data_IF_475077882717
#
_entry.id   IF_475077882717
#
_cell.length_a   1.000
_cell.length_b   1.000
_cell.length_c   1.000
_cell.angle_alpha   90.00
_cell.angle_beta   90.00
_cell.angle_gamma   90.00
#
_symmetry.space_group_name_H-M   'P 1'
#
loop_
_entity.id
_entity.type
_entity.pdbx_description
1 polymer ?
#
# COMPACT_ATOMS: atom_id res chain seq x y z
N UNK A 1 32.89 -26.24 24.70
CA UNK A 1 31.25 -26.22 24.93
C UNK A 1 30.94 -25.43 24.45
N UNK A 2 29.76 -25.94 22.97
CA UNK A 2 28.66 -25.48 22.70
C UNK A 2 27.59 -25.51 23.70
N UNK A 3 26.45 -24.69 22.98
CA UNK A 3 25.08 -24.75 23.79
C UNK A 3 24.80 -24.03 24.65
N UNK A 4 24.74 -22.83 24.27
CA UNK A 4 24.10 -21.67 24.97
C UNK A 4 22.94 -21.36 23.87
N UNK A 5 21.93 -22.44 24.31
CA UNK A 5 20.11 -21.80 23.21
C UNK A 5 20.09 -20.63 24.50
N UNK A 6 19.69 -19.82 23.45
CA UNK A 6 19.06 -18.37 24.31
C UNK A 6 17.44 -18.86 23.82
N UNK A 7 16.73 -19.26 24.52
CA UNK A 7 15.27 -19.48 23.84
C UNK A 7 14.50 -17.65 24.16
N UNK A 8 15.18 -17.26 25.05
CA UNK A 8 14.45 -15.66 25.46
C UNK A 8 14.65 -14.92 23.99
N UNK A 9 15.57 -14.76 22.70
CA UNK A 9 15.67 -14.51 21.63
C UNK A 9 14.62 -14.51 20.61
N UNK A 10 14.45 -16.11 20.85
CA UNK A 10 13.63 -16.30 19.58
C UNK A 10 11.55 -15.82 20.17
N UNK A 11 11.45 -16.38 21.29
CA UNK A 11 10.45 -15.64 22.02
C UNK A 11 10.26 -14.18 21.70
N UNK A 12 11.47 -13.13 21.68
CA UNK A 12 11.22 -11.84 21.53
C UNK A 12 11.01 -11.76 20.24
N UNK A 13 11.70 -12.53 19.16
CA UNK A 13 11.33 -12.21 18.12
C UNK A 13 10.00 -12.09 17.01
N UNK A 14 9.90 -13.33 18.01
CA UNK A 14 8.08 -14.05 17.67
C UNK A 14 7.11 -12.89 18.37
N UNK A 15 7.79 -12.17 19.45
CA UNK A 15 7.03 -11.19 19.95
C UNK A 15 6.56 -9.81 19.28
N UNK A 16 7.92 -9.64 19.06
CA UNK A 16 8.04 -8.58 17.91
C UNK A 16 6.85 -8.25 16.48
N UNK A 17 7.14 -9.64 16.07
CA UNK A 17 6.79 -10.09 15.04
C UNK A 17 4.79 -10.22 15.27
N UNK A 18 4.68 -10.40 16.28
CA UNK A 18 2.86 -10.67 16.78
C UNK A 18 2.60 -8.94 16.86
N UNK A 19 3.46 -8.35 17.71
CA UNK A 19 3.09 -7.31 18.16
C UNK A 19 2.59 -6.10 17.24
N UNK A 20 3.43 -6.27 16.45
CA UNK A 20 3.43 -5.46 15.32
C UNK A 20 2.93 -6.05 13.81
N UNK A 21 2.50 -7.38 14.36
CA UNK A 21 1.30 -7.87 13.28
C UNK A 21 2.17 -7.97 11.72
N UNK A 22 3.60 -8.11 12.31
CA UNK A 22 4.19 -8.40 10.67
C UNK A 22 4.63 -9.45 9.73
N UNK A 23 4.35 -10.69 10.11
CA UNK A 23 3.51 -11.90 9.69
C UNK A 23 2.31 -11.52 8.65
N UNK A 24 1.65 -10.56 8.60
CA UNK A 24 1.11 -9.75 7.31
C UNK A 24 1.58 -9.69 6.10
N UNK A 25 2.83 -9.77 6.32
CA UNK A 25 3.84 -9.10 4.94
C UNK A 25 4.71 -10.71 4.55
N UNK A 26 4.81 -11.63 5.56
CA UNK A 26 5.04 -12.45 4.39
C UNK A 26 4.73 -13.28 3.68
N UNK A 27 3.29 -13.17 3.38
CA UNK A 27 2.76 -13.11 1.93
C UNK A 27 2.65 -12.62 0.57
N UNK A 28 3.65 -11.10 0.87
CA UNK A 28 4.41 -10.54 -0.60
C UNK A 28 5.58 -11.35 -1.03
N UNK A 29 4.99 -12.05 -1.76
CA UNK A 29 5.94 -12.78 -2.41
C UNK A 29 7.17 -11.25 -3.21
N UNK A 30 8.86 -11.44 -3.01
CA UNK A 30 9.44 -11.06 -2.88
C UNK A 30 9.23 -9.98 -4.14
N UNK A 31 8.81 -8.91 -4.16
CA UNK A 31 8.78 -7.57 -5.22
C UNK A 31 9.86 -6.72 -5.28
N UNK A 32 11.03 -7.48 -6.15
CA UNK A 32 12.19 -6.88 -6.43
C UNK A 32 12.00 -5.31 -6.66
N UNK A 33 11.44 -4.71 -6.34
CA UNK A 33 11.21 -3.14 -6.29
C UNK A 33 10.91 -2.59 -5.09
N UNK A 34 12.40 -2.24 -4.66
CA UNK A 34 12.25 -1.11 -3.38
C UNK A 34 11.24 -0.16 -3.57
N UNK A 35 10.28 -0.29 -2.91
CA UNK A 35 9.21 1.01 -3.51
C UNK A 35 9.85 2.61 -2.96
N UNK A 36 9.81 2.90 -4.63
CA UNK A 36 10.57 3.96 -4.49
C UNK A 36 9.68 5.20 -4.06
N UNK A 37 10.22 5.38 -2.35
CA UNK A 37 8.98 6.16 -0.96
C UNK A 37 7.82 5.81 -1.41
N UNK A 38 6.78 5.59 -0.51
CA UNK A 38 5.39 5.41 -0.27
C UNK A 38 4.90 6.43 -1.07
N UNK A 39 3.47 6.61 -1.59
CA UNK A 39 2.70 7.81 -2.08
C UNK A 39 2.42 8.60 -1.12
N UNK A 40 3.03 9.89 -1.53
CA UNK A 40 2.20 11.24 -0.33
C UNK A 40 1.32 11.14 -0.54
N UNK A 41 0.44 10.72 0.65
CA UNK A 41 -1.28 11.17 0.15
C UNK A 41 -1.59 12.25 1.17
N UNK A 42 -2.71 13.13 -0.08
CA UNK A 42 -3.47 14.18 0.36
C UNK A 42 -4.59 14.06 1.17
N UNK A 43 -5.09 15.11 1.88
CA UNK A 43 -6.52 15.34 2.15
C UNK A 43 -7.29 16.37 1.69
N UNK A 44 -8.14 15.91 0.79
CA UNK A 44 -8.85 17.76 0.64
C UNK A 44 -10.39 17.13 0.52
N UNK A 45 -11.20 18.09 1.25
CA UNK A 45 -12.45 18.13 1.65
C UNK A 45 -12.90 16.67 2.48
N UNK A 46 -12.01 16.36 2.98
CA UNK A 46 -12.44 14.82 3.83
C UNK A 46 -12.73 13.64 2.93
N UNK A 47 -11.83 13.80 2.09
CA UNK A 47 -11.50 12.83 0.68
C UNK A 47 -9.46 12.59 0.80
N UNK A 48 -9.27 11.31 1.00
CA UNK A 48 -7.90 10.82 0.89
C UNK A 48 -7.78 10.61 -0.59
N UNK A 49 -6.78 11.55 -1.13
CA UNK A 49 -6.04 11.27 -2.61
C UNK A 49 -4.36 11.07 -2.66
N UNK A 50 -4.19 10.75 -4.07
CA UNK A 50 -2.33 10.52 -4.09
C UNK A 50 -2.67 11.59 -5.52
N UNK A 51 -1.19 12.13 -5.75
CA UNK A 51 -0.68 12.52 -7.27
C UNK A 51 0.21 11.26 -8.20
N UNK A 52 -0.57 10.70 -9.07
CA UNK A 52 0.37 10.01 -9.61
C UNK A 52 1.52 10.07 -10.46
N UNK A 53 2.60 9.66 -10.08
CA UNK A 53 4.06 9.67 -10.55
C UNK A 53 3.90 9.22 -11.95
N UNK A 54 5.32 9.68 -12.78
CA UNK A 54 5.88 8.70 -14.08
C UNK A 54 5.91 7.15 -13.97
N UNK A 55 5.35 6.52 -14.05
CA UNK A 55 5.56 5.34 -14.62
C UNK A 55 4.31 4.40 -13.80
N UNK A 56 3.84 5.06 -12.76
CA UNK A 56 2.49 4.55 -11.81
C UNK A 56 1.63 3.60 -12.78
N UNK A 57 0.42 3.16 -11.95
CA UNK A 57 -0.42 2.17 -13.16
C UNK A 57 -1.69 2.06 -11.74
N UNK A 58 -2.83 1.96 -12.04
CA UNK A 58 -3.77 1.86 -11.27
C UNK A 58 -3.20 0.21 -10.59
N UNK A 59 -3.15 -0.61 -11.18
CA UNK A 59 -2.62 -1.86 -10.38
C UNK A 59 -1.73 -1.82 -9.23
N UNK A 60 -0.35 -0.91 -9.54
CA UNK A 60 0.02 -0.48 -8.10
C UNK A 60 -0.06 0.31 -7.41
N UNK A 61 -0.26 1.35 -7.44
CA UNK A 61 -1.81 1.89 -6.59
C UNK A 61 -2.50 1.26 -6.20
N UNK A 62 -3.42 0.36 -6.45
CA UNK A 62 -4.44 -0.49 -6.00
C UNK A 62 -3.49 -1.37 -5.00
N UNK A 63 -2.69 -1.99 -5.28
CA UNK A 63 -1.62 -2.94 -4.67
C UNK A 63 -1.14 -2.22 -3.60
N UNK A 64 -0.40 -1.01 -3.57
CA UNK A 64 -0.12 0.17 -2.49
C UNK A 64 -0.84 0.26 -1.39
N UNK A 65 -2.40 0.85 -1.49
CA UNK A 65 -3.42 1.25 -1.19
C UNK A 65 -4.24 0.21 -0.41
N UNK A 66 -4.07 -1.26 -0.56
CA UNK A 66 -4.64 -2.64 -0.10
C UNK A 66 -5.95 -1.97 -0.72
N UNK A 67 -6.18 -1.46 -1.91
CA UNK A 67 -7.64 -1.31 -2.69
C UNK A 67 -7.59 -2.00 -4.16
N UNK A 68 -8.76 -1.71 -5.29
CA UNK A 68 -8.49 -2.51 -5.60
C UNK A 68 -8.53 -1.20 -7.22
N UNK A 69 -8.22 -1.87 -8.29
CA UNK A 69 -8.14 -0.69 -10.21
C UNK A 69 -9.93 -0.15 -9.74
N UNK A 70 -10.26 -1.69 -9.92
CA UNK A 70 -12.26 -0.94 -10.08
C UNK A 70 -12.75 -0.35 -9.45
N UNK A 71 -12.43 -0.02 -7.85
CA UNK A 71 -12.88 0.97 -7.08
C UNK A 71 -11.91 2.37 -7.06
N UNK A 72 -10.78 2.65 -7.82
CA UNK A 72 -9.78 3.87 -8.47
C UNK A 72 -10.72 3.85 -9.17
N UNK A 73 -10.84 3.43 -10.39
CA UNK A 73 -11.46 4.22 -11.55
C UNK A 73 -13.21 4.39 -11.49
N UNK A 74 -13.76 3.56 -10.95
CA UNK A 74 -15.18 3.96 -10.13
C UNK A 74 -15.10 5.19 -9.02
N UNK A 75 -14.33 5.67 -8.29
CA UNK A 75 -14.38 6.80 -7.41
C UNK A 75 -14.09 8.08 -8.06
N UNK A 76 -12.95 7.95 -9.13
CA UNK A 76 -12.23 8.68 -9.81
C UNK A 76 -13.24 9.34 -11.39
N UNK A 77 -14.22 8.46 -11.42
CA UNK A 77 -15.04 8.58 -12.57
C UNK A 77 -14.65 8.51 -13.80
N UNK A 78 -13.35 7.69 -13.62
CA UNK A 78 -12.68 7.14 -15.43
C UNK A 78 -12.81 6.43 -15.95
N UNK A 79 -12.55 6.41 -17.18
CA UNK A 79 -13.34 5.19 -18.18
C UNK A 79 -12.16 3.76 -17.61
N UNK A 80 -12.29 2.76 -18.10
CA UNK A 80 -11.78 1.27 -18.53
C UNK A 80 -10.20 1.54 -18.70
N UNK A 81 -10.20 2.23 -20.08
CA UNK A 81 -8.12 2.26 -20.46
C UNK A 81 -7.82 3.43 -20.17
N UNK A 82 -8.49 4.47 -19.19
CA UNK A 82 -7.73 5.32 -18.98
C UNK A 82 -6.18 4.89 -18.27
N UNK A 83 -5.45 5.63 -18.85
CA UNK A 83 -3.68 5.59 -18.44
C UNK A 83 -3.29 6.60 -17.43
N UNK A 84 -2.89 6.37 -16.26
CA UNK A 84 -2.40 7.20 -15.26
C UNK A 84 -1.27 7.75 -15.67
N UNK A 85 -1.17 9.27 -15.87
CA UNK A 85 0.21 10.46 -16.35
C UNK A 85 0.04 10.74 -14.88
N UNK A 86 1.60 11.43 -15.55
CA UNK A 86 2.24 12.08 -14.06
C UNK A 86 1.04 13.61 -13.63
N UNK A 87 1.49 13.64 -12.44
CA UNK A 87 0.24 14.79 -12.31
C UNK A 87 -0.98 14.71 -11.45
N UNK A 88 -1.75 13.23 -12.23
CA UNK A 88 -3.10 13.08 -12.04
C UNK A 88 -3.42 12.61 -10.59
N UNK A 89 -4.40 13.45 -10.27
CA UNK A 89 -5.22 13.48 -9.15
C UNK A 89 -5.82 12.28 -8.85
N UNK A 90 -5.58 11.14 -8.02
CA UNK A 90 -6.45 10.00 -7.52
C UNK A 90 -6.68 10.01 -6.50
N UNK A 91 -8.36 9.94 -6.21
CA UNK A 91 -8.75 9.92 -5.26
C UNK A 91 -8.77 7.95 -4.63
N UNK A 92 -8.04 8.01 -3.00
CA UNK A 92 -8.22 6.51 -2.60
C UNK A 92 -10.19 6.29 -2.21
N UNK A 93 -10.47 7.15 -2.07
CA UNK A 93 -12.10 6.89 -1.24
C UNK A 93 -13.14 7.21 -1.97
N UNK A 94 -14.45 6.71 -1.68
CA UNK A 94 -15.66 7.35 -2.38
C UNK A 94 -15.75 8.59 -2.20
N UNK A 95 -16.09 9.41 -2.87
CA UNK A 95 -16.77 10.75 -2.26
C UNK A 95 -18.15 10.58 -1.72
N UNK A 96 -18.23 11.27 -0.52
CA UNK A 96 -19.25 11.21 0.34
C UNK A 96 -20.34 12.09 -0.25
N UNK A 97 -21.84 10.81 -0.56
CA UNK A 97 -22.87 11.11 -0.70
C UNK A 97 -23.58 12.13 0.81
N UNK A 98 -23.94 12.84 0.27
CA UNK A 98 -24.95 13.48 1.54
C UNK A 98 -26.09 12.92 1.66
#
# INVERSE_FOLDING_TARGET
KPDTHYPAYATSLISIIELYELHKFDRSKLRDTWIDSPHETFLANGLLYVIARDGDTFEKLADEFETSRRKLIKYNDLYKEYTLKQGDIIYLEKKHTK
#
